data_IF_882027891391
#
_entry.id   IF_882027891391
#
_cell.length_a   1.000
_cell.length_b   1.000
_cell.length_c   1.000
_cell.angle_alpha   90.00
_cell.angle_beta   90.00
_cell.angle_gamma   90.00
#
_symmetry.space_group_name_H-M   'P 1'
#
loop_
_entity.id
_entity.type
_entity.pdbx_description
1 polymer ?
#
# COMPACT_ATOMS: atom_id res chain seq x y z
N UNK A 1 5.90 10.16 -12.83
CA UNK A 1 6.42 10.20 -11.14
C UNK A 1 7.80 10.69 -10.95
N UNK A 2 7.78 11.98 -10.23
CA UNK A 2 9.15 11.80 -9.23
C UNK A 2 9.28 11.64 -8.17
N UNK A 3 9.51 10.41 -8.23
CA UNK A 3 9.25 9.58 -6.42
C UNK A 3 11.20 9.11 -6.36
N UNK A 4 11.40 8.88 -5.24
CA UNK A 4 13.04 9.07 -5.08
C UNK A 4 13.29 7.27 -5.18
N UNK A 5 11.40 6.35 -4.88
CA UNK A 5 11.58 5.34 -4.16
C UNK A 5 12.50 3.88 -4.79
N UNK A 6 13.12 4.75 -6.21
CA UNK A 6 14.18 3.54 -6.87
C UNK A 6 15.38 3.85 -7.16
N UNK A 7 15.73 5.31 -5.96
CA UNK A 7 17.02 5.57 -5.74
C UNK A 7 17.33 5.23 -4.42
N UNK A 8 15.88 4.81 -4.00
CA UNK A 8 16.28 4.50 -2.05
C UNK A 8 16.28 2.96 -2.09
N UNK A 9 15.51 2.37 -2.91
CA UNK A 9 14.87 0.93 -2.84
C UNK A 9 15.94 -0.26 -4.08
N UNK A 10 16.27 0.70 -5.06
CA UNK A 10 16.80 -0.21 -5.98
C UNK A 10 15.98 -1.03 -6.64
N UNK A 11 14.83 -0.69 -6.47
CA UNK A 11 13.63 -1.45 -7.26
C UNK A 11 13.92 -1.91 -8.66
N UNK A 12 14.73 -1.51 -8.82
CA UNK A 12 14.52 -1.43 -11.15
C UNK A 12 15.57 -2.60 -10.81
N UNK A 13 16.51 -3.32 -10.02
CA UNK A 13 17.29 -4.89 -10.11
C UNK A 13 15.98 -5.73 -10.14
N UNK A 14 14.92 -5.48 -9.61
CA UNK A 14 14.06 -6.52 -10.01
C UNK A 14 13.19 -6.66 -11.17
N UNK A 15 13.32 -5.30 -11.54
CA UNK A 15 12.50 -5.29 -12.34
C UNK A 15 13.61 -5.67 -14.11
N UNK A 16 14.78 -5.61 -13.96
CA UNK A 16 15.62 -6.12 -14.99
C UNK A 16 15.54 -7.45 -14.90
N UNK A 17 15.44 -8.32 -14.12
CA UNK A 17 15.12 -9.76 -13.60
C UNK A 17 13.98 -10.09 -14.29
N UNK A 18 13.50 -9.10 -14.71
CA UNK A 18 11.44 -9.99 -15.38
C UNK A 18 10.35 -9.67 -14.47
N UNK A 19 10.81 -9.60 -13.29
CA UNK A 19 9.45 -8.72 -11.96
C UNK A 19 8.69 -7.63 -12.50
N UNK A 20 7.24 -7.78 -12.86
CA UNK A 20 6.44 -7.23 -12.93
C UNK A 20 5.21 -6.69 -12.14
N UNK A 21 4.95 -7.87 -11.05
CA UNK A 21 3.98 -8.15 -10.19
C UNK A 21 2.76 -9.07 -11.17
N UNK A 22 3.35 -10.13 -11.92
CA UNK A 22 2.12 -10.59 -12.94
C UNK A 22 1.84 -11.28 -12.51
N UNK A 23 0.42 -11.85 -12.31
CA UNK A 23 -0.68 -12.79 -11.60
C UNK A 23 -0.64 -12.32 -10.05
N UNK A 24 -0.11 -11.27 -9.84
CA UNK A 24 -0.49 -10.93 -8.39
C UNK A 24 -1.41 -9.89 -8.15
N UNK A 25 -2.56 -10.22 -7.20
CA UNK A 25 -4.11 -9.23 -7.48
C UNK A 25 -3.67 -8.54 -5.94
N UNK A 26 -3.71 -7.46 -5.84
CA UNK A 26 -3.61 -6.34 -4.91
C UNK A 26 -4.58 -5.20 -4.81
N UNK A 27 -5.44 -5.70 -3.54
CA UNK A 27 -6.78 -4.57 -3.15
C UNK A 27 -6.23 -3.30 -2.68
N UNK A 28 -6.71 -2.15 -3.07
CA UNK A 28 -6.54 -0.65 -2.84
C UNK A 28 -7.88 -0.38 -1.78
N UNK A 29 -8.05 -0.30 -0.50
CA UNK A 29 -8.56 0.31 0.37
C UNK A 29 -8.53 1.71 0.46
N UNK A 30 -9.54 2.86 -0.27
CA UNK A 30 -9.17 3.83 -0.34
C UNK A 30 -10.27 4.79 -0.36
N UNK A 31 -10.44 6.38 -1.36
CA UNK A 31 -11.32 6.95 -1.75
C UNK A 31 -11.86 6.54 -3.25
N UNK A 32 -11.75 5.50 -4.08
CA UNK A 32 -11.58 5.14 -5.19
C UNK A 32 -10.82 5.64 -5.93
N UNK A 33 -11.42 5.89 -7.35
CA UNK A 33 -10.23 6.13 -8.42
C UNK A 33 -10.94 7.25 -9.24
N UNK A 34 -9.82 8.61 -9.41
CA UNK A 34 -10.66 9.64 -10.03
C UNK A 34 -10.66 9.89 -11.65
N UNK A 35 -9.74 8.93 -11.68
CA UNK A 35 -9.78 8.74 -13.09
C UNK A 35 -9.29 7.24 -14.19
N UNK A 36 -10.45 6.46 -14.13
CA UNK A 36 -10.25 4.92 -14.40
C UNK A 36 -9.55 4.82 -15.95
N UNK A 37 -9.81 5.72 -16.73
CA UNK A 37 -9.13 5.91 -18.17
C UNK A 37 -7.45 6.44 -17.99
N UNK A 38 -6.86 6.49 -16.82
CA UNK A 38 -5.75 7.26 -16.54
C UNK A 38 -4.51 6.29 -16.84
N UNK A 39 -3.53 6.51 -17.60
CA UNK A 39 -2.76 5.29 -18.38
C UNK A 39 -1.96 4.72 -17.49
N UNK A 40 -1.54 5.06 -15.66
CA UNK A 40 -1.39 4.54 -14.90
C UNK A 40 -1.85 3.39 -13.95
N UNK A 41 -3.30 3.48 -14.35
CA UNK A 41 -4.33 2.40 -13.54
C UNK A 41 -5.01 1.91 -14.45
N UNK A 42 -5.59 2.31 -15.63
CA UNK A 42 -6.19 1.96 -16.67
C UNK A 42 -6.64 -0.15 -17.09
N UNK A 43 -5.37 -0.19 -16.90
CA UNK A 43 -4.98 -1.82 -17.44
C UNK A 43 -4.97 -2.69 -16.24
N UNK A 44 -4.56 -2.04 -15.07
CA UNK A 44 -5.14 -2.94 -14.10
C UNK A 44 -5.74 -3.41 -13.53
N UNK A 45 -6.57 -2.18 -13.14
CA UNK A 45 -8.68 -1.94 -12.34
C UNK A 45 -9.19 -3.43 -13.21
N UNK A 46 -9.28 -4.53 -12.34
CA UNK A 46 -9.81 -5.37 -12.95
C UNK A 46 -11.42 -5.58 -11.96
N UNK A 47 -11.77 -4.84 -10.99
CA UNK A 47 -12.85 -4.93 -10.37
C UNK A 47 -12.68 -3.79 -8.96
N UNK A 48 -14.10 -3.41 -8.61
CA UNK A 48 -14.37 -2.43 -7.70
C UNK A 48 -15.55 -2.47 -6.94
N UNK A 49 -15.68 -1.87 -5.88
CA UNK A 49 -16.71 -1.74 -5.31
C UNK A 49 -16.91 -0.62 -3.89
N UNK A 50 -18.55 0.11 -4.25
CA UNK A 50 -18.26 1.44 -3.03
C UNK A 50 -18.87 1.22 -1.95
N UNK A 51 -18.29 1.10 -0.79
CA UNK A 51 -18.88 1.13 0.41
C UNK A 51 -19.25 2.79 1.21
N UNK A 52 -18.55 3.35 0.09
CA UNK A 52 -18.06 5.14 1.42
C UNK A 52 -19.96 6.19 1.38
N UNK A 53 -20.80 5.26 0.55
CA UNK A 53 -22.46 5.84 1.24
C UNK A 53 -22.29 7.00 0.31
N UNK A 54 -21.38 7.56 -0.18
CA UNK A 54 -21.79 9.02 -1.13
C UNK A 54 -22.96 9.04 -2.00
N UNK A 55 -23.91 8.23 -2.18
CA UNK A 55 -25.08 8.21 -3.11
C UNK A 55 -24.80 8.12 -4.52
N UNK A 56 -23.82 7.47 -5.16
CA UNK A 56 -22.94 7.54 -6.11
C UNK A 56 -23.31 5.94 -6.63
N UNK A 57 -23.60 5.00 -6.01
CA UNK A 57 -24.52 3.59 -5.96
C UNK A 57 -22.83 2.78 -5.75
N UNK A 58 -23.08 1.49 -5.30
CA UNK A 58 -22.49 0.40 -5.14
C UNK A 58 -21.33 0.17 -6.26
N UNK A 59 -21.67 0.47 -7.12
CA UNK A 59 -20.85 0.14 -8.21
C UNK A 59 -19.57 1.07 -9.04
N UNK A 60 -20.24 2.16 -8.88
CA UNK A 60 -19.48 3.26 -9.01
C UNK A 60 -18.15 3.53 -8.03
N UNK A 61 -16.94 3.42 -8.78
CA UNK A 61 -15.66 3.69 -8.20
C UNK A 61 -14.85 4.22 -8.13
N UNK A 62 -15.49 5.30 -8.51
CA UNK A 62 -15.25 6.80 -9.14
C UNK A 62 -14.83 7.57 -7.92
N UNK A 63 -13.95 8.64 -8.11
CA UNK A 63 -13.65 9.86 -6.83
C UNK A 63 -13.68 11.27 -7.25
N UNK A 64 -14.21 12.37 -7.17
CA UNK A 64 -13.16 13.59 -7.27
C UNK A 64 -12.09 13.69 -6.58
N UNK A 65 -11.69 12.88 -5.53
CA UNK A 65 -10.34 12.92 -4.60
C UNK A 65 -9.41 12.25 -5.98
N UNK A 66 -7.87 12.70 -5.93
CA UNK A 66 -6.89 12.23 -6.71
C UNK A 66 -6.97 11.62 -4.94
N UNK A 67 -6.46 10.52 -3.98
CA UNK A 67 -5.45 10.30 -3.10
C UNK A 67 -6.18 8.96 -3.56
N UNK A 68 -6.97 8.28 -3.50
CA UNK A 68 -7.13 6.68 -4.44
C UNK A 68 -6.52 6.54 -5.69
N UNK A 69 -6.77 7.21 -6.57
CA UNK A 69 -5.70 7.26 -7.69
C UNK A 69 -4.51 7.63 -7.67
N UNK A 70 -4.08 8.79 -6.73
CA UNK A 70 -2.20 8.46 -6.50
C UNK A 70 -1.60 6.72 -5.86
N UNK A 71 -2.52 6.57 -5.19
CA UNK A 71 -1.93 5.39 -3.96
C UNK A 71 -2.25 4.25 -4.85
N UNK A 72 -2.87 4.18 -6.15
CA UNK A 72 -3.01 2.58 -6.81
C UNK A 72 -1.80 3.02 -7.69
N UNK A 73 -1.83 4.12 -8.27
CA UNK A 73 -0.70 4.45 -9.20
C UNK A 73 0.62 4.16 -8.81
N UNK A 74 0.90 4.22 -7.68
CA UNK A 74 2.14 3.74 -6.88
C UNK A 74 1.93 2.38 -6.58
N UNK A 75 1.28 1.59 -6.78
CA UNK A 75 1.05 0.12 -6.97
C UNK A 75 2.12 -0.45 -8.01
N UNK A 76 1.02 0.60 -9.06
CA UNK A 76 1.40 0.37 -10.50
C UNK A 76 2.86 0.97 -10.75
N UNK A 77 3.53 1.88 -10.51
CA UNK A 77 4.28 2.36 -10.67
C UNK A 77 5.46 1.51 -9.82
N UNK A 78 5.45 0.39 -9.15
CA UNK A 78 6.12 -0.53 -8.22
C UNK A 78 6.06 -1.87 -9.32
N UNK A 79 5.03 -1.93 -9.34
CA UNK A 79 4.61 -3.44 -9.97
C UNK A 79 3.69 -2.95 -10.68
N UNK A 80 4.21 -3.11 -12.12
CA UNK A 80 3.50 -2.52 -13.60
C UNK A 80 2.16 -4.09 -13.92
N UNK A 81 2.75 -5.00 -13.44
CA UNK A 81 2.15 -6.15 -13.97
C UNK A 81 0.92 -6.75 -13.06
N UNK A 82 0.68 -6.04 -11.91
CA UNK A 82 -0.59 -6.23 -10.74
C UNK A 82 -2.32 -6.16 -11.44
N UNK A 83 -2.80 -7.00 -11.00
CA UNK A 83 -4.08 -6.46 -10.90
C UNK A 83 -5.00 -5.73 -9.60
N UNK A 84 -5.65 -4.81 -9.83
CA UNK A 84 -6.04 -3.74 -9.20
C UNK A 84 -7.58 -4.35 -8.82
N UNK A 85 -7.63 -4.45 -7.09
CA UNK A 85 -9.18 -4.72 -7.09
C UNK A 85 -9.25 -3.56 -5.73
N UNK A 86 -10.92 -2.49 -6.55
CA UNK A 86 -10.88 -1.59 -5.88
C UNK A 86 -11.63 -1.47 -4.98
N UNK A 87 -11.51 -0.97 -3.35
CA UNK A 87 -12.79 -0.85 -2.38
C UNK A 87 -12.85 0.48 -2.04
N UNK A 88 -13.32 1.11 -2.53
CA UNK A 88 -14.35 2.58 -2.32
C UNK A 88 -14.79 2.88 -0.74
N UNK A 89 -13.81 2.88 0.43
CA UNK A 89 -14.48 3.29 1.94
C UNK A 89 -14.53 4.38 2.31
N UNK A 90 -13.90 5.18 1.89
CA UNK A 90 -13.95 6.75 2.13
C UNK A 90 -14.42 7.13 0.91
N UNK A 91 -15.31 8.72 0.93
CA UNK A 91 -15.86 9.60 0.63
C UNK A 91 -14.63 10.29 0.02
N UNK A 92 -15.23 11.40 -1.23
CA UNK A 92 -14.50 12.29 -1.57
C UNK A 92 -13.71 13.38 -0.68
N UNK A 93 -14.03 13.22 0.42
CA UNK A 93 -13.23 14.40 1.55
C UNK A 93 -12.31 13.25 1.98
N UNK A 94 -12.45 12.37 1.97
CA UNK A 94 -11.59 11.51 2.61
C UNK A 94 -11.92 10.67 4.09
N UNK A 95 -13.36 11.24 4.07
CA UNK A 95 -13.86 10.23 5.06
C UNK A 95 -14.30 9.02 5.01
N UNK A 96 -14.27 8.27 6.00
CA UNK A 96 -14.97 7.20 6.42
C UNK A 96 -14.94 6.35 7.86
N UNK A 97 -15.09 5.06 7.74
CA UNK A 97 -15.40 4.29 9.72
C UNK A 97 -14.53 3.38 9.27
N UNK A 98 -14.37 2.43 10.67
CA UNK A 98 -14.10 1.61 10.84
C UNK A 98 -14.79 0.23 10.26
N UNK A 99 -15.68 0.34 9.84
CA UNK A 99 -17.06 -0.68 9.51
C UNK A 99 -16.76 -0.73 7.77
N UNK A 100 -16.77 0.61 7.43
CA UNK A 100 -16.36 0.66 6.21
C UNK A 100 -14.78 -0.20 5.52
N UNK A 101 -14.22 0.47 6.31
CA UNK A 101 -12.35 -0.44 5.75
C UNK A 101 -12.23 -1.65 5.92
N UNK A 102 -13.45 -2.25 7.23
CA UNK A 102 -13.36 -3.72 7.25
C UNK A 102 -14.34 -4.73 6.15
N UNK A 103 -15.70 -3.60 6.14
CA UNK A 103 -15.84 -4.02 4.25
C UNK A 103 -15.38 -3.98 3.49
N UNK A 104 -14.36 -3.38 2.82
CA UNK A 104 -13.53 -3.08 1.94
C UNK A 104 -12.61 -4.36 2.00
N UNK A 105 -12.24 -4.92 3.57
CA UNK A 105 -11.15 -5.80 3.29
C UNK A 105 -11.29 -6.74 3.12
N UNK A 106 -12.77 -6.79 3.56
CA UNK A 106 -13.48 -8.66 3.64
C UNK A 106 -13.73 -8.10 1.80
N UNK A 107 -13.91 -7.31 1.13
CA UNK A 107 -14.24 -7.02 -0.42
C UNK A 107 -13.13 -8.08 -0.76
N UNK A 108 -11.75 -7.24 -1.01
CA UNK A 108 -10.65 -7.72 -1.02
C UNK A 108 -10.03 -9.23 -0.89
N UNK A 109 -10.42 -9.99 0.24
CA UNK A 109 -10.21 -11.65 0.78
C UNK A 109 -11.24 -12.22 -0.35
N UNK A 110 -12.54 -11.65 -0.44
CA UNK A 110 -13.69 -12.37 -1.14
C UNK A 110 -13.08 -12.05 -2.37
N UNK A 111 -12.61 -11.42 -3.38
CA UNK A 111 -11.88 -11.43 -4.49
C UNK A 111 -10.35 -11.76 -5.05
N UNK A 112 -10.21 -12.76 -3.88
CA UNK A 112 -8.92 -13.73 -4.08
C UNK A 112 -7.59 -12.51 -4.16
N UNK A 113 -7.44 -11.34 -3.61
CA UNK A 113 -6.49 -10.76 -3.47
C UNK A 113 -5.23 -11.17 -2.52
N UNK A 114 -4.14 -10.81 -3.16
CA UNK A 114 -2.68 -11.05 -2.00
C UNK A 114 -2.32 -10.44 -1.08
N UNK A 115 -2.63 -9.28 -1.80
CA UNK A 115 -1.88 -7.91 -1.14
C UNK A 115 -3.23 -7.07 -0.96
N UNK A 116 -3.08 -5.99 0.84
CA UNK A 116 -4.27 -5.40 0.45
C UNK A 116 -3.36 -3.70 1.01
N UNK A 117 -3.61 -3.01 0.51
CA UNK A 117 -3.20 -1.88 0.59
C UNK A 117 -4.02 -0.69 1.38
N UNK A 118 -4.01 -0.89 2.77
CA UNK A 118 -5.09 0.33 3.62
C UNK A 118 -4.27 2.06 3.83
N UNK A 119 -3.51 2.68 3.40
CA UNK A 119 -3.56 4.34 3.20
C UNK A 119 -4.76 4.41 3.83
N UNK A 120 -4.68 4.51 4.95
CA UNK A 120 -5.96 4.74 5.59
C UNK A 120 -5.40 4.56 7.35
N UNK A 121 -5.69 5.54 8.32
CA UNK A 121 -5.44 5.83 9.89
C UNK A 121 -6.51 6.46 10.02
N UNK A 122 -7.08 5.43 11.38
CA UNK A 122 -7.75 6.16 12.20
C UNK A 122 -8.15 4.91 14.08
N UNK A 123 -8.69 4.72 14.57
CA UNK A 123 -9.11 4.25 16.03
C UNK A 123 -9.09 2.93 15.63
N UNK A 124 -8.87 2.12 17.22
CA UNK A 124 -8.69 1.13 17.39
C UNK A 124 -10.57 0.38 17.12
N UNK A 125 -10.59 -0.13 16.48
CA UNK A 125 -12.30 -1.24 16.45
C UNK A 125 -12.35 -2.41 15.90
N UNK A 126 -12.87 -3.49 16.90
CA UNK A 126 -12.52 -4.76 17.04
C UNK A 126 -12.85 -5.08 15.69
N UNK A 127 -13.87 -4.58 14.67
CA UNK A 127 -14.55 -5.20 13.57
C UNK A 127 -13.57 -5.25 12.36
N UNK A 128 -12.51 -3.89 12.58
CA UNK A 128 -11.24 -3.78 11.82
C UNK A 128 -10.21 -4.61 12.07
N UNK A 129 -10.14 -5.04 12.91
CA UNK A 129 -9.22 -6.13 13.46
C UNK A 129 -9.65 -7.49 12.97
N UNK A 130 -10.60 -7.71 12.85
CA UNK A 130 -11.64 -9.39 12.92
C UNK A 130 -11.19 -8.79 11.48
N UNK A 131 -11.02 -8.30 10.61
CA UNK A 131 -11.19 -8.37 9.21
C UNK A 131 -9.56 -8.78 9.08
N UNK A 132 -8.82 -7.83 9.34
CA UNK A 132 -7.75 -8.13 9.09
C UNK A 132 -7.17 -9.19 9.69
N UNK A 133 -7.46 -9.69 10.75
CA UNK A 133 -7.19 -11.27 10.85
C UNK A 133 -7.67 -12.52 10.11
N UNK A 134 -8.80 -12.11 9.46
CA UNK A 134 -8.96 -12.85 8.38
C UNK A 134 -8.27 -12.78 7.68
N UNK A 135 -7.99 -11.51 6.53
CA UNK A 135 -6.95 -11.53 5.81
C UNK A 135 -5.62 -12.79 6.02
N UNK A 136 -5.14 -12.76 7.34
CA UNK A 136 -3.97 -13.00 7.64
C UNK A 136 -4.34 -14.73 7.35
N UNK A 137 -5.47 -15.11 7.90
CA UNK A 137 -5.43 -16.37 8.25
C UNK A 137 -5.60 -16.90 6.67
N UNK A 138 -5.73 -16.12 5.66
CA UNK A 138 -5.83 -16.30 4.05
C UNK A 138 -4.66 -15.95 3.67
N UNK A 139 -3.48 -16.43 4.45
CA UNK A 139 -1.82 -15.56 3.58
C UNK A 139 -2.28 -14.83 2.68
N UNK A 140 -2.96 -13.62 3.22
CA UNK A 140 -3.04 -12.23 2.77
C UNK A 140 -2.25 -11.28 3.53
N UNK A 141 -1.43 -10.70 2.74
CA UNK A 141 -0.37 -9.14 3.38
C UNK A 141 -1.16 -7.72 3.72
N UNK A 142 -1.44 -7.47 4.74
CA UNK A 142 -2.04 -6.56 4.93
C UNK A 142 -1.14 -5.09 4.71
N UNK A 143 -0.98 -4.63 4.33
CA UNK A 143 0.09 -3.32 4.34
C UNK A 143 -0.75 -1.85 4.90
N UNK A 144 -0.73 -1.18 5.86
CA UNK A 144 -1.24 0.21 6.22
C UNK A 144 -0.10 1.69 6.63
N UNK A 145 -0.29 2.56 5.76
CA UNK A 145 -0.17 3.70 6.48
C UNK A 145 0.07 3.83 7.89
N UNK A 146 1.23 4.73 8.56
CA UNK A 146 1.46 4.95 9.94
C UNK A 146 0.73 5.92 10.74
N UNK A 147 0.46 6.66 9.45
CA UNK A 147 -0.72 7.97 9.79
C UNK A 147 0.24 9.22 9.93
N UNK A 148 -0.64 10.15 10.11
CA UNK A 148 -0.10 11.56 9.84
C UNK A 148 0.26 12.49 10.70
N UNK A 149 0.17 12.28 11.96
CA UNK A 149 -0.56 12.60 13.44
C UNK A 149 0.79 12.85 14.55
N UNK A 150 2.15 12.82 13.77
CA UNK A 150 3.66 12.84 14.56
C UNK A 150 3.93 11.68 14.97
N UNK A 151 5.53 11.83 15.75
CA UNK A 151 5.62 10.76 16.86
C UNK A 151 5.08 10.64 17.92
N UNK A 152 4.96 9.45 18.34
CA UNK A 152 4.14 8.61 19.07
C UNK A 152 2.73 8.27 19.13
N UNK A 153 2.41 8.52 17.97
CA UNK A 153 1.30 8.48 17.95
C UNK A 153 0.86 7.03 16.91
N UNK A 154 -0.09 6.44 17.75
CA UNK A 154 -0.75 4.62 17.31
C UNK A 154 -1.91 5.06 16.48
N UNK A 155 -1.92 4.39 14.96
CA UNK A 155 -3.21 4.79 14.25
C UNK A 155 -3.25 3.02 13.73
N UNK A 156 -4.73 2.68 13.45
CA UNK A 156 -5.46 1.68 13.14
C UNK A 156 -5.43 1.59 11.59
N UNK A 157 -5.60 0.43 10.53
CA UNK A 157 -5.12 -0.50 11.23
C UNK A 157 -4.00 -0.47 11.08
N UNK A 158 -2.69 -0.03 11.11
CA UNK A 158 -1.06 0.04 10.65
C UNK A 158 -1.18 -0.74 12.50
N UNK A 159 -1.09 -0.82 13.05
CA UNK A 159 -0.72 -1.25 14.87
C UNK A 159 -1.51 -2.47 14.86
N UNK A 160 -2.21 -3.56 13.97
CA UNK A 160 -2.72 -4.71 14.25
C UNK A 160 -1.46 -5.26 14.01
N UNK A 161 -1.42 -6.67 14.42
CA UNK A 161 -0.50 -7.53 14.51
C UNK A 161 0.39 -8.24 13.45
N UNK A 162 -0.80 -7.99 12.67
CA UNK A 162 -0.78 -8.72 11.55
C UNK A 162 -0.98 -7.89 10.00
N UNK A 163 -0.55 -7.08 10.43
CA UNK A 163 -0.24 -6.02 9.21
C UNK A 163 1.11 -5.00 9.68
N UNK A 164 1.89 -4.92 8.02
CA UNK A 164 3.04 -4.28 8.02
C UNK A 164 2.67 -2.66 7.84
N UNK A 165 3.53 -2.25 9.11
CA UNK A 165 2.76 -0.64 9.14
C UNK A 165 4.03 0.16 8.74
N UNK A 166 3.83 1.22 7.64
CA UNK A 166 4.34 1.57 6.80
C UNK A 166 4.54 3.37 6.94
N UNK A 167 5.57 3.66 7.89
CA UNK A 167 5.76 5.39 7.85
C UNK A 167 6.43 5.86 6.84
N UNK A 168 6.56 7.41 6.93
CA UNK A 168 7.52 8.09 5.59
C UNK A 168 8.82 8.69 6.03
N UNK A 169 9.56 8.40 5.45
CA UNK A 169 10.93 9.19 4.68
C UNK A 169 10.89 10.22 3.67
N UNK A 170 12.01 10.96 3.60
CA UNK A 170 12.18 11.79 2.79
C UNK A 170 13.12 11.37 1.50
N UNK A 171 13.67 12.53 1.00
CA UNK A 171 14.66 11.90 0.17
C UNK A 171 16.59 11.74 0.55
N UNK A 172 16.38 12.25 2.26
CA UNK A 172 17.64 12.13 2.69
C UNK A 172 17.40 10.95 3.61
N UNK A 173 16.53 9.97 3.61
CA UNK A 173 16.62 9.13 4.66
C UNK A 173 15.62 9.82 6.25
N UNK A 174 15.24 10.83 6.18
CA UNK A 174 14.62 11.48 7.01
C UNK A 174 13.10 11.13 7.56
N UNK A 175 12.68 10.74 8.91
CA UNK A 175 11.13 10.92 8.94
C UNK A 175 10.59 12.25 9.16
N UNK A 176 9.80 12.88 8.41
CA UNK A 176 9.40 13.82 8.18
C UNK A 176 8.55 14.14 9.16
N UNK A 177 8.42 15.55 9.75
CA UNK A 177 7.43 16.02 11.34
C UNK A 177 6.24 15.27 11.35
N UNK A 178 5.61 14.67 10.23
CA UNK A 178 3.69 14.61 10.07
C UNK A 178 3.95 12.76 10.19
N UNK A 179 4.76 12.68 9.93
CA UNK A 179 4.83 10.84 10.02
C UNK A 179 4.96 10.29 11.04
N UNK A 180 3.61 9.70 11.17
CA UNK A 180 3.57 8.74 12.56
C UNK A 180 4.72 7.85 13.34
N UNK A 181 5.37 7.95 14.28
CA UNK A 181 6.65 7.03 13.81
C UNK A 181 6.58 6.70 15.55
N UNK A 182 6.43 5.71 15.57
CA UNK A 182 6.23 4.72 16.85
C UNK A 182 6.88 3.25 16.58
N UNK A 183 7.21 2.74 17.71
CA UNK A 183 7.89 1.55 17.71
C UNK A 183 7.49 0.19 17.28
N UNK A 184 5.99 0.43 16.60
CA UNK A 184 5.44 -0.58 16.05
C UNK A 184 5.36 -0.29 14.44
N UNK A 185 5.94 0.24 14.20
CA UNK A 185 6.57 0.86 12.18
C UNK A 185 7.70 0.05 11.63
N UNK A 186 6.90 -0.94 11.07
CA UNK A 186 8.13 -2.38 10.60
C UNK A 186 8.51 -1.45 9.28
N UNK A 187 8.11 -0.62 8.41
CA UNK A 187 8.61 -0.30 7.45
C UNK A 187 8.83 1.65 6.98
N UNK A 188 9.66 2.31 6.82
CA UNK A 188 9.95 3.35 6.37
C UNK A 188 9.88 3.31 4.62
N UNK A 189 9.74 4.42 3.77
CA UNK A 189 9.17 4.53 2.41
C UNK A 189 8.96 5.63 2.28
N UNK A 190 9.33 6.09 1.04
CA UNK A 190 9.20 8.17 0.59
C UNK A 190 7.63 8.25 0.34
N UNK A 191 7.47 8.91 1.10
CA UNK A 191 6.23 9.47 1.53
C UNK A 191 6.54 11.13 1.68
N UNK A 192 7.46 11.59 1.53
CA UNK A 192 7.87 13.14 1.34
C UNK A 192 7.98 13.91 -0.03
N UNK A 193 6.93 15.24 0.10
CA UNK A 193 7.07 16.09 -1.28
C UNK A 193 6.99 15.21 -3.01
N UNK A 194 6.33 14.06 -2.79
CA UNK A 194 6.27 13.17 -3.94
C UNK A 194 5.27 13.73 -4.76
N UNK A 195 5.78 13.38 -6.29
CA UNK A 195 5.09 13.86 -7.69
C UNK A 195 4.17 13.02 -7.99
N UNK A 196 2.54 13.13 -7.57
CA UNK A 196 1.47 12.01 -7.38
C UNK A 196 0.62 12.89 -9.19
N UNK A 197 -0.11 11.67 -9.52
CA UNK A 197 -0.79 11.83 -10.78
C UNK A 197 -2.81 12.12 -10.18
N UNK A 198 -2.65 13.14 -10.88
CA UNK A 198 -4.28 13.50 -11.03
C UNK A 198 -4.93 13.77 -11.78
N UNK A 199 -6.41 13.58 -12.17
CA UNK A 199 -6.92 13.74 -13.69
C UNK A 199 -6.80 15.09 -14.19
N UNK A 200 -5.55 14.94 -15.43
CA UNK A 200 -5.20 15.76 -16.23
C UNK A 200 -4.08 16.82 -15.51
N UNK A 201 -3.34 16.46 -14.25
CA UNK A 201 -2.35 17.51 -13.64
C UNK A 201 -1.66 16.25 -12.74
N UNK A 202 -0.58 17.27 -12.50
CA UNK A 202 -0.15 16.33 -11.34
C UNK A 202 0.03 17.36 -9.73
N UNK A 203 0.04 16.51 -8.78
CA UNK A 203 0.14 17.11 -7.98
C UNK A 203 1.17 16.77 -6.92
N UNK A 204 1.81 17.62 -5.62
CA UNK A 204 2.69 17.65 -5.07
C UNK A 204 2.28 17.33 -3.82
N UNK A 205 2.37 15.90 -3.31
CA UNK A 205 2.05 16.34 -1.75
C UNK A 205 2.78 15.29 -0.57
N UNK A 206 2.74 15.11 0.20
CA UNK A 206 2.80 14.12 1.17
C UNK A 206 2.35 13.58 2.03
N UNK A 207 2.64 12.36 2.81
CA UNK A 207 1.67 11.16 3.48
C UNK A 207 2.31 10.13 3.75
N UNK A 208 2.18 9.78 4.78
CA UNK A 208 2.32 7.85 4.99
C UNK A 208 1.29 6.83 4.19
N UNK A 209 0.59 7.94 3.48
CA UNK A 209 -0.59 6.85 2.41
C UNK A 209 0.28 7.46 1.28
N UNK A 210 1.05 7.52 0.82
CA UNK A 210 2.24 7.28 -0.10
C UNK A 210 3.32 6.24 -0.13
N UNK A 211 3.49 6.36 1.36
CA UNK A 211 4.63 5.51 1.73
C UNK A 211 4.09 3.55 1.36
N UNK A 212 3.07 3.16 2.00
CA UNK A 212 2.66 1.68 2.03
C UNK A 212 2.24 1.41 0.71
N UNK A 213 1.98 2.00 -0.42
CA UNK A 213 1.64 1.43 -1.62
C UNK A 213 2.81 1.08 -2.58
N UNK A 214 3.86 1.71 -1.97
CA UNK A 214 5.09 1.54 -2.33
C UNK A 214 5.32 0.09 -1.64
N UNK A 215 5.49 -0.01 -0.69
CA UNK A 215 5.65 -1.46 -0.49
C UNK A 215 4.73 -2.33 -0.57
N UNK A 216 3.52 -2.04 -0.68
CA UNK A 216 2.60 -3.18 -1.36
C UNK A 216 2.97 -3.63 -3.07
N UNK A 217 3.11 -2.86 -3.44
CA UNK A 217 3.99 -2.97 -4.75
C UNK A 217 5.51 -4.03 -4.70
N UNK A 218 6.31 -3.75 -3.68
CA UNK A 218 7.37 -4.29 -3.68
C UNK A 218 6.99 -5.89 -3.36
N UNK A 219 6.07 -6.02 -2.14
CA UNK A 219 5.39 -7.58 -1.72
C UNK A 219 4.84 -8.31 -3.38
N UNK A 220 4.60 -7.49 -3.93
CA UNK A 220 3.89 -8.17 -5.25
C UNK A 220 5.01 -8.67 -6.01
N UNK A 221 5.86 -8.08 -6.52
CA UNK A 221 6.98 -8.29 -7.02
C UNK A 221 7.95 -9.50 -6.04
N UNK A 222 8.01 -9.40 -4.79
CA UNK A 222 8.51 -10.62 -4.27
C UNK A 222 7.87 -11.82 -4.07
N UNK A 223 6.68 -11.52 -4.70
CA UNK A 223 5.60 -13.01 -4.16
C UNK A 223 5.61 -13.38 -6.13
N UNK A 224 5.88 -12.85 -6.88
CA UNK A 224 6.06 -13.29 -8.12
C UNK A 224 7.31 -13.60 -7.89
N UNK A 225 8.27 -13.58 -7.84
CA UNK A 225 9.52 -13.55 -7.34
C UNK A 225 9.72 -15.02 -6.58
N UNK A 226 9.00 -14.91 -5.66
CA UNK A 226 8.91 -16.10 -4.54
C UNK A 226 8.38 -17.87 -5.39
N UNK A 227 7.10 -17.18 -6.21
CA UNK A 227 6.55 -18.36 -6.92
C UNK A 227 7.25 -18.60 -7.85
N UNK A 228 8.28 -18.13 -8.82
CA UNK A 228 9.04 -18.38 -9.87
C UNK A 228 10.27 -19.30 -9.29
N UNK A 229 10.89 -18.70 -8.24
CA UNK A 229 11.66 -19.65 -7.39
C UNK A 229 11.44 -20.76 -7.21
N UNK A 230 10.25 -20.98 -6.38
CA UNK A 230 10.14 -21.79 -5.55
C UNK A 230 8.90 -23.14 -6.11
N UNK A 231 8.12 -22.92 -7.34
CA UNK A 231 6.77 -23.56 -8.11
C UNK A 231 5.99 -23.75 -7.05
N UNK A 232 5.49 -22.90 -6.29
CA UNK A 232 4.09 -22.74 -5.01
C UNK A 232 4.13 -21.34 -4.61
N UNK A 233 3.37 -21.31 -4.16
CA UNK A 233 2.56 -20.18 -3.76
C UNK A 233 3.00 -19.87 -1.93
N UNK A 234 3.79 -18.73 -1.30
CA UNK A 234 3.86 -18.29 -0.54
C UNK A 234 2.77 -18.49 0.61
N UNK A 235 3.00 -18.96 1.44
CA UNK A 235 2.35 -18.32 3.28
C UNK A 235 2.68 -17.17 3.57
N UNK A 236 1.69 -16.01 4.43
CA UNK A 236 2.21 -14.61 4.43
C UNK A 236 3.54 -14.74 5.67
N UNK A 237 3.67 -15.98 6.12
CA UNK A 237 4.89 -15.64 6.72
C UNK A 237 6.33 -16.28 5.76
N UNK A 238 5.84 -16.80 4.84
CA UNK A 238 7.20 -16.69 4.19
C UNK A 238 7.79 -15.65 3.50
N UNK A 239 6.37 -15.23 2.96
CA UNK A 239 6.40 -14.24 1.77
C UNK A 239 7.07 -12.43 3.26
N UNK A 240 6.83 -12.83 4.14
CA UNK A 240 7.03 -11.35 4.80
C UNK A 240 8.81 -11.68 5.42
N UNK A 241 9.65 -13.08 5.42
CA UNK A 241 10.43 -13.48 5.31
C UNK A 241 11.74 -13.26 4.29
N UNK A 242 10.98 -13.39 3.59
CA UNK A 242 11.67 -13.11 1.67
C UNK A 242 11.72 -11.48 1.81
N UNK A 243 10.63 -10.48 2.67
CA UNK A 243 10.35 -9.11 2.84
C UNK A 243 11.73 -8.16 3.64
N UNK A 244 11.62 -9.25 4.57
CA UNK A 244 12.86 -8.91 5.62
C UNK A 244 14.31 -9.20 5.13
N UNK A 245 14.70 -9.80 4.30
CA UNK A 245 16.03 -10.31 3.40
C UNK A 245 16.35 -8.68 3.20
N UNK A 246 15.50 -7.88 2.67
CA UNK A 246 16.12 -6.62 1.93
C UNK A 246 15.74 -5.11 2.94
N UNK A 247 15.22 -5.62 4.46
CA UNK A 247 15.79 -4.81 5.23
C UNK A 247 16.83 -3.88 5.47
N UNK A 248 17.33 -2.48 5.30
CA UNK A 248 18.52 -1.63 5.82
C UNK A 248 17.68 -0.69 6.62
N UNK A 249 18.74 -0.47 7.69
CA UNK A 249 18.45 0.16 8.49
C UNK A 249 18.19 2.18 7.69
N UNK A 250 17.33 2.49 8.03
CA UNK A 250 17.66 4.16 7.78
C UNK A 250 18.56 5.07 8.97
N UNK A 251 19.50 6.02 8.33
CA UNK A 251 20.49 6.42 8.70
C UNK A 251 19.74 7.37 9.57
N UNK A 252 20.35 8.04 11.01
CA UNK A 252 19.71 8.53 11.82
C UNK A 252 18.18 8.62 12.22
N UNK A 253 17.67 7.33 12.32
CA UNK A 253 16.58 6.95 13.03
C UNK A 253 16.02 5.97 14.30
N UNK A 254 15.61 5.60 14.81
CA UNK A 254 15.87 5.08 16.52
C UNK A 254 15.10 3.62 16.06
N UNK A 255 15.18 3.50 15.03
CA UNK A 255 15.32 1.73 14.56
C UNK A 255 14.41 1.37 13.15
N UNK A 256 14.11 2.42 12.27
CA UNK A 256 13.46 2.39 11.47
C UNK A 256 14.57 2.12 9.99
N UNK A 257 13.58 1.19 9.19
CA UNK A 257 13.74 0.05 7.86
C UNK A 257 13.69 0.43 7.04
N UNK A 258 13.69 0.47 5.73
CA UNK A 258 13.72 0.18 4.37
C UNK A 258 13.97 -0.37 3.56
N UNK A 259 13.22 -0.38 2.37
CA UNK A 259 13.44 -1.71 2.11
C UNK A 259 14.86 -1.20 0.70
N UNK A 260 15.80 -2.30 0.31
CA UNK A 260 16.81 -2.17 -0.65
C UNK A 260 17.04 -3.53 -1.17
N UNK A 261 16.99 -3.67 -2.43
CA UNK A 261 16.95 -4.51 -3.41
C UNK A 261 18.21 -4.69 -4.11
N UNK A 262 19.21 -3.80 -3.69
CA UNK A 262 20.56 -3.86 -4.79
C UNK A 262 21.55 -5.23 -4.64
N UNK A 263 21.32 -5.93 -3.46
CA UNK A 263 21.99 -7.11 -3.31
C UNK A 263 20.72 -8.34 -3.89
N UNK A 264 19.64 -7.84 -4.27
CA UNK A 264 19.16 -9.46 -5.05
C UNK A 264 19.36 -9.76 -5.78
N UNK A 265 19.74 -11.49 -5.57
CA UNK A 265 20.33 -12.85 -5.96
C UNK A 265 19.03 -13.35 -6.67
#
# INVERSE_FOLDING_TARGET
MNNYFNEQSHVDVLWRMGYTGEGIRVGVVDTGIQDLSHPTVCNNVIKGHNFSLDGSGRNNITSSSYHGLAVASLVTYVAPGVELVIAKVLDDEGYGNPMRTANGINYCINNDCDIINCSIAGPHEPILEEAVNKAANRNIMVVASSGNDGYGTINYPATYRNVISVGAIDKNYQIPYFSSDNPLVDLLAPGDNLTLPAKGYSVVDSGTSFSSPLVAGSLALLKEKFINDNNYFPTRNELYQELTKYYKKAINTTGGKYLDFKEVI
#
